data_IF_995486829216
#
_entry.id   IF_995486829216
#
_cell.length_a   1.000
_cell.length_b   1.000
_cell.length_c   1.000
_cell.angle_alpha   90.00
_cell.angle_beta   90.00
_cell.angle_gamma   90.00
#
_symmetry.space_group_name_H-M   'P 1'
#
loop_
_entity.id
_entity.type
_entity.pdbx_description
1 polymer ?
#
# COMPACT_ATOMS: atom_id res chain seq x y z
N UNK A 1 -20.61 -14.85 10.36
CA UNK A 1 -19.93 -13.97 11.34
C UNK A 1 -18.66 -14.05 11.35
N UNK A 2 -17.93 -13.29 10.50
CA UNK A 2 -16.04 -13.58 9.98
C UNK A 2 -15.37 -13.15 11.33
N UNK A 3 -14.97 -14.42 11.80
CA UNK A 3 -14.24 -14.16 13.21
C UNK A 3 -13.14 -13.34 12.97
N UNK A 4 -12.69 -12.54 14.13
CA UNK A 4 -11.82 -11.41 14.22
C UNK A 4 -10.93 -11.98 14.37
N UNK A 5 -9.79 -11.85 13.76
CA UNK A 5 -8.36 -12.18 13.77
C UNK A 5 -7.63 -12.14 15.02
N UNK A 6 -6.53 -12.84 15.58
CA UNK A 6 -6.00 -12.90 16.82
C UNK A 6 -5.35 -11.43 17.23
N UNK A 7 -4.48 -11.37 15.43
CA UNK A 7 -3.44 -10.09 15.77
C UNK A 7 -3.65 -9.78 13.76
N UNK A 8 -3.25 -8.45 14.28
CA UNK A 8 -3.03 -7.94 12.92
C UNK A 8 -1.81 -6.92 12.79
N UNK A 9 -1.13 -7.18 11.58
CA UNK A 9 -0.05 -5.90 11.46
C UNK A 9 -0.51 -5.23 10.19
N UNK A 10 0.30 -3.78 10.41
CA UNK A 10 0.25 -3.38 9.08
C UNK A 10 1.66 -3.16 8.55
N UNK A 11 1.97 -2.52 7.30
CA UNK A 11 3.52 -2.35 7.08
C UNK A 11 3.10 -1.28 5.57
N UNK A 12 4.17 -0.81 5.27
CA UNK A 12 4.54 0.68 4.63
C UNK A 12 5.68 1.05 4.06
N UNK A 13 5.58 0.76 2.58
CA UNK A 13 6.92 0.80 1.91
C UNK A 13 7.40 1.49 0.87
N UNK A 14 7.93 2.65 0.30
CA UNK A 14 7.91 2.98 -0.62
C UNK A 14 9.29 2.56 -1.50
N UNK A 15 8.80 2.45 -3.19
CA UNK A 15 9.40 2.16 -3.87
C UNK A 15 9.95 2.93 -5.69
N UNK A 16 10.92 3.14 -6.32
CA UNK A 16 11.50 3.76 -6.87
C UNK A 16 10.47 3.77 -8.04
N UNK A 17 9.55 3.28 -8.16
CA UNK A 17 8.30 3.08 -9.29
C UNK A 17 7.43 2.50 -9.21
N UNK A 18 5.99 2.68 -10.04
CA UNK A 18 5.20 1.22 -10.16
C UNK A 18 5.33 -0.03 -10.19
N UNK A 19 6.36 0.30 -11.15
CA UNK A 19 6.88 -0.94 -11.67
C UNK A 19 7.58 -2.10 -10.86
N UNK A 20 7.99 -1.45 -9.76
CA UNK A 20 9.14 -2.05 -8.66
C UNK A 20 8.38 -2.77 -7.59
N UNK A 21 7.36 -1.52 -7.27
CA UNK A 21 5.96 -1.94 -6.00
C UNK A 21 5.38 -3.08 -6.55
N UNK A 22 4.53 -2.94 -7.94
CA UNK A 22 3.90 -4.22 -8.48
C UNK A 22 5.09 -5.65 -8.64
N UNK A 23 5.76 -5.40 -8.92
CA UNK A 23 7.19 -6.51 -8.91
C UNK A 23 6.87 -7.33 -7.35
N UNK A 24 6.91 -6.03 -6.35
CA UNK A 24 7.15 -6.81 -5.20
C UNK A 24 5.85 -7.57 -4.66
N UNK A 25 4.71 -6.48 -5.14
CA UNK A 25 3.13 -7.24 -4.68
C UNK A 25 3.16 -9.17 -5.34
N UNK A 26 3.53 -8.77 -6.66
CA UNK A 26 3.53 -9.81 -7.50
C UNK A 26 4.40 -11.16 -6.53
N UNK A 27 5.57 -10.71 -5.99
CA UNK A 27 6.71 -11.76 -5.31
C UNK A 27 6.31 -12.12 -4.42
N UNK A 28 5.64 -11.22 -3.55
CA UNK A 28 5.13 -11.74 -2.24
C UNK A 28 3.87 -12.69 -2.45
N UNK A 29 2.85 -12.20 -3.21
CA UNK A 29 1.37 -13.61 -3.58
C UNK A 29 2.72 -14.49 -4.25
N UNK A 30 3.33 -14.60 -5.06
CA UNK A 30 3.79 -15.87 -5.52
C UNK A 30 4.71 -16.64 -4.05
N UNK A 31 5.16 -16.04 -3.46
CA UNK A 31 5.85 -16.61 -2.23
C UNK A 31 4.45 -17.64 -1.53
N UNK A 32 3.38 -17.41 -1.33
CA UNK A 32 2.41 -17.58 -0.86
C UNK A 32 2.00 -17.46 0.51
N UNK A 33 2.54 -15.90 0.42
CA UNK A 33 2.29 -15.49 1.86
C UNK A 33 0.76 -14.99 2.02
N UNK A 34 0.12 -15.24 3.01
CA UNK A 34 -1.11 -14.99 3.27
C UNK A 34 -1.54 -13.59 3.51
N UNK A 35 -2.09 -12.85 2.19
CA UNK A 35 -2.24 -11.58 2.69
C UNK A 35 -3.65 -11.15 2.96
N UNK A 36 -4.14 -10.06 3.90
CA UNK A 36 -5.14 -9.93 3.96
C UNK A 36 -5.51 -8.58 3.27
N UNK A 37 -4.60 -7.28 3.16
CA UNK A 37 -4.39 -6.57 2.25
C UNK A 37 -3.10 -6.00 1.40
N UNK A 38 -3.63 -6.00 0.18
CA UNK A 38 -2.27 -5.05 -0.84
C UNK A 38 -2.55 -4.46 -1.17
N UNK A 39 -2.71 -2.78 -1.19
CA UNK A 39 -2.52 -1.60 -1.72
C UNK A 39 -1.56 -0.68 -2.13
N UNK A 40 -1.85 -0.11 -3.01
CA UNK A 40 -0.67 1.10 -3.91
C UNK A 40 -1.43 2.31 -3.70
N UNK A 41 -0.65 3.89 -3.63
CA UNK A 41 -0.96 4.70 -3.92
C UNK A 41 0.62 5.03 -4.67
N UNK A 42 0.19 5.69 -5.83
CA UNK A 42 1.32 6.34 -6.90
C UNK A 42 1.40 7.83 -6.18
N UNK A 43 2.48 8.11 -6.75
CA UNK A 43 3.36 9.46 -6.36
C UNK A 43 2.20 10.77 -5.84
N UNK A 44 1.24 10.62 -7.30
CA UNK A 44 0.41 11.86 -7.37
C UNK A 44 -0.39 11.64 -5.73
N UNK A 45 -0.74 10.53 -5.71
CA UNK A 45 -1.57 10.44 -4.63
C UNK A 45 -1.58 10.28 -3.05
N UNK A 46 0.35 10.32 -3.42
CA UNK A 46 1.41 10.11 -2.26
C UNK A 46 1.50 11.94 -1.44
N UNK A 47 1.63 12.62 -2.88
CA UNK A 47 1.93 14.05 -2.77
C UNK A 47 0.46 14.65 -2.25
N UNK A 48 -0.62 14.15 -2.48
CA UNK A 48 -2.12 14.84 -2.27
C UNK A 48 -2.26 14.91 -0.97
N UNK A 49 -1.89 13.48 -0.16
CA UNK A 49 -2.22 13.11 1.42
C UNK A 49 -1.49 13.44 2.01
N UNK A 50 0.14 13.79 1.87
CA UNK A 50 1.01 14.67 2.27
C UNK A 50 0.41 15.97 2.69
N UNK A 51 -0.52 16.92 1.36
CA UNK A 51 -0.74 18.17 1.60
C UNK A 51 -1.76 18.31 2.31
N UNK A 52 -2.65 17.12 2.42
CA UNK A 52 -4.40 17.31 2.77
C UNK A 52 -4.31 16.81 4.24
N UNK A 53 -3.52 15.84 4.20
CA UNK A 53 -3.44 15.10 5.96
C UNK A 53 -2.85 16.00 7.16
N UNK A 54 -1.42 16.66 6.66
CA UNK A 54 -0.57 17.44 6.75
C UNK A 54 0.95 15.77 7.26
N UNK A 55 0.71 14.92 6.38
CA UNK A 55 1.92 13.74 6.63
C UNK A 55 3.05 14.51 5.65
N UNK A 56 4.26 13.32 6.23
CA UNK A 56 5.46 13.54 5.52
C UNK A 56 6.17 12.01 5.20
N UNK A 57 4.85 11.37 4.47
CA UNK A 57 6.00 10.21 3.67
C UNK A 57 6.61 10.87 2.05
N UNK A 58 7.30 10.33 1.71
CA UNK A 58 7.93 10.05 0.84
C UNK A 58 7.27 10.11 -1.09
N UNK A 59 6.99 10.87 -1.64
CA UNK A 59 6.35 11.39 -2.40
C UNK A 59 6.48 10.33 -3.67
N UNK A 60 6.50 9.33 -3.60
CA UNK A 60 7.08 8.48 -4.28
C UNK A 60 6.25 6.73 -4.11
N UNK A 61 5.51 5.52 -5.17
CA UNK A 61 4.79 4.77 -5.44
C UNK A 61 5.05 4.12 -4.13
N UNK A 62 3.87 3.96 -3.23
CA UNK A 62 3.95 2.66 -1.73
C UNK A 62 3.12 2.01 -1.54
N UNK A 63 3.04 0.80 -1.36
CA UNK A 63 2.76 -0.45 -1.04
C UNK A 63 2.23 -0.33 0.57
N UNK A 64 0.75 -0.48 0.76
CA UNK A 64 0.25 -0.43 2.27
C UNK A 64 0.03 -1.95 1.97
N UNK A 65 0.24 -3.15 3.26
CA UNK A 65 0.04 -4.33 3.50
C UNK A 65 -0.63 -4.53 4.78
N UNK A 66 -1.49 -5.64 4.38
CA UNK A 66 -2.01 -5.89 6.18
C UNK A 66 -1.71 -7.44 6.28
N UNK A 67 -1.77 -8.03 7.53
CA UNK A 67 -1.50 -9.23 7.56
C UNK A 67 -2.73 -9.50 9.08
N UNK A 68 -3.20 -10.71 8.94
CA UNK A 68 -4.04 -11.49 9.93
C UNK A 68 -3.77 -12.62 10.39
N UNK A 69 -3.88 -13.05 11.62
CA UNK A 69 -3.45 -13.88 11.90
C UNK A 69 -3.08 -14.11 13.56
N UNK A 70 -2.69 -15.46 14.13
CA UNK A 70 -1.74 -15.25 15.30
C UNK A 70 -1.18 -14.16 15.64
N UNK A 71 -0.57 -13.90 16.37
CA UNK A 71 0.67 -12.96 16.65
C UNK A 71 1.85 -13.32 16.52
N UNK A 72 2.29 -14.73 16.57
CA UNK A 72 3.47 -15.52 15.72
C UNK A 72 3.46 -15.13 14.38
N UNK A 73 2.12 -15.81 13.65
CA UNK A 73 1.69 -15.59 11.93
C UNK A 73 2.35 -14.86 11.67
N UNK A 74 1.37 -13.56 12.33
CA UNK A 74 2.06 -11.88 11.36
C UNK A 74 3.15 -11.77 11.58
N UNK A 75 4.05 -11.89 12.65
CA UNK A 75 5.58 -11.74 12.14
C UNK A 75 6.57 -12.03 11.78
N UNK A 76 6.01 -13.48 11.44
CA UNK A 76 6.66 -13.89 10.60
C UNK A 76 6.22 -13.72 8.96
N UNK A 77 4.67 -13.74 8.77
CA UNK A 77 4.61 -13.05 7.62
C UNK A 77 5.20 -11.60 7.03
N UNK A 78 5.09 -10.69 8.26
CA UNK A 78 5.76 -9.46 8.13
C UNK A 78 6.93 -9.50 7.94
N UNK A 79 7.72 -10.34 8.40
CA UNK A 79 9.45 -10.33 8.56
C UNK A 79 9.56 -10.91 6.74
N UNK A 80 8.68 -12.10 6.47
CA UNK A 80 9.02 -12.66 4.77
C UNK A 80 8.62 -11.36 3.84
N UNK A 81 7.93 -10.95 3.80
CA UNK A 81 6.96 -9.90 3.37
C UNK A 81 7.98 -8.81 3.14
N UNK A 82 8.81 -8.13 4.32
CA UNK A 82 10.14 -7.10 3.94
C UNK A 82 11.18 -7.70 3.94
N UNK A 83 11.61 -9.12 3.61
CA UNK A 83 12.57 -9.66 3.37
C UNK A 83 12.55 -9.75 1.29
N UNK A 84 10.89 -10.07 1.11
CA UNK A 84 10.97 -9.79 -0.58
C UNK A 84 11.02 -8.42 -0.43
N UNK A 85 10.12 -7.63 -0.20
CA UNK A 85 10.46 -6.42 -0.69
C UNK A 85 11.46 -5.34 -0.80
N UNK A 86 13.01 -5.78 0.15
CA UNK A 86 13.65 -5.32 0.07
C UNK A 86 14.62 -5.84 -1.17
N UNK A 87 14.28 -6.73 -2.05
CA UNK A 87 14.77 -7.02 -3.87
C UNK A 87 14.84 -5.99 -4.33
N UNK A 88 13.47 -5.17 -4.05
CA UNK A 88 12.80 -3.99 -4.83
C UNK A 88 12.89 -2.61 -4.55
N UNK A 89 13.73 -2.48 -3.68
CA UNK A 89 13.87 -1.61 -2.60
C UNK A 89 14.78 -1.13 -1.88
N UNK A 90 15.11 0.34 -1.46
CA UNK A 90 16.30 0.27 -0.28
C UNK A 90 15.31 1.08 0.85
N UNK A 91 14.37 1.62 0.81
CA UNK A 91 13.58 2.89 1.53
C UNK A 91 13.26 1.63 2.84
N UNK A 92 12.41 2.24 3.69
CA UNK A 92 13.08 1.97 4.72
C UNK A 92 10.93 1.09 5.19
N UNK A 93 11.04 0.09 5.67
CA UNK A 93 10.15 -1.09 5.71
C UNK A 93 9.39 -0.89 7.50
N UNK A 94 8.46 0.23 7.38
CA UNK A 94 7.82 0.58 8.56
C UNK A 94 6.86 -0.41 8.76
N UNK A 95 6.61 -0.74 10.00
CA UNK A 95 5.76 -2.10 10.25
C UNK A 95 5.25 -1.14 11.71
N UNK A 96 4.01 -1.57 11.97
CA UNK A 96 3.28 -2.08 13.31
C UNK A 96 1.65 -2.99 13.78
N UNK A 97 2.22 -3.34 15.09
CA UNK A 97 1.30 -4.44 15.02
C UNK A 97 0.29 -3.25 16.51
N UNK A 98 0.66 -2.38 16.63
CA UNK A 98 -0.21 -1.51 17.80
C UNK A 98 -1.31 -0.97 17.07
N UNK A 99 -2.34 -0.87 17.46
CA UNK A 99 -3.78 0.26 16.92
C UNK A 99 -3.76 1.21 16.22
N UNK A 100 -2.79 1.93 17.45
CA UNK A 100 -2.91 3.38 17.03
C UNK A 100 -1.98 3.64 15.92
N UNK A 101 -0.60 2.97 15.76
CA UNK A 101 0.47 3.31 15.20
C UNK A 101 -0.18 2.41 13.52
N UNK A 102 -1.14 1.17 13.71
CA UNK A 102 -1.51 1.11 12.19
C UNK A 102 -2.47 1.90 11.54
N UNK A 103 -3.65 2.37 12.76
CA UNK A 103 -4.09 3.62 12.05
C UNK A 103 -3.55 4.63 11.46
N UNK A 104 -1.97 5.07 12.26
CA UNK A 104 -1.21 6.27 11.70
C UNK A 104 -0.96 5.93 10.28
N UNK A 105 -0.40 4.05 10.13
CA UNK A 105 0.51 3.62 8.59
C UNK A 105 -0.93 3.64 7.54
N UNK A 106 -2.09 3.32 8.26
CA UNK A 106 -3.38 3.33 6.81
C UNK A 106 -3.91 4.24 6.72
N UNK A 107 -3.11 5.85 7.33
CA UNK A 107 -4.02 7.08 7.63
C UNK A 107 -4.21 7.69 5.62
N UNK A 108 -2.75 7.39 5.54
CA UNK A 108 -2.61 8.02 3.81
C UNK A 108 -3.61 7.32 2.97
N UNK A 109 -3.89 6.11 2.80
CA UNK A 109 -4.46 5.12 2.33
C UNK A 109 -5.77 5.63 2.40
N UNK A 110 -6.29 5.63 3.59
CA UNK A 110 -7.63 5.69 3.87
C UNK A 110 -7.87 7.45 3.07
N UNK A 111 -7.33 8.41 3.77
CA UNK A 111 -7.51 9.67 3.04
C UNK A 111 -7.37 9.66 1.53
N UNK A 112 -6.55 8.71 0.17
CA UNK A 112 -6.46 9.11 -0.23
C UNK A 112 -7.22 9.77 -1.54
N UNK A 113 -8.93 9.32 -1.10
CA UNK A 113 -9.84 9.98 -1.85
C UNK A 113 -10.26 11.44 -1.91
N UNK A 114 -10.17 11.64 -0.28
CA UNK A 114 -10.47 13.15 -0.19
C UNK A 114 -9.23 13.92 -0.37
N UNK A 115 -7.97 13.35 -0.40
CA UNK A 115 -6.56 14.11 -1.02
C UNK A 115 -7.00 14.33 -2.18
N UNK A 116 -7.23 13.23 -3.31
CA UNK A 116 -7.31 13.66 -4.66
C UNK A 116 -8.36 14.21 -4.78
N UNK A 117 -9.67 14.40 -4.33
CA UNK A 117 -10.56 15.60 -4.70
C UNK A 117 -9.82 17.14 -4.34
N UNK A 118 -9.14 17.12 -3.28
CA UNK A 118 -8.68 18.26 -2.93
C UNK A 118 -7.64 19.06 -4.11
N UNK A 119 -7.07 17.97 -5.01
CA UNK A 119 -6.30 19.11 -5.69
C UNK A 119 -6.45 20.07 -6.94
N UNK A 120 -7.93 19.62 -7.10
CA UNK A 120 -8.79 20.36 -8.08
C UNK A 120 -9.87 21.03 -7.26
N UNK A 121 -9.81 22.50 -7.31
CA UNK A 121 -11.31 23.56 -6.89
C UNK A 121 -12.01 23.28 -8.15
N UNK A 122 -13.27 23.04 -7.62
CA UNK A 122 -14.40 23.04 -8.83
C UNK A 122 -14.22 21.46 -9.45
N UNK A 123 -13.69 20.52 -9.20
CA UNK A 123 -13.63 19.40 -9.89
C UNK A 123 -14.56 18.65 -8.99
N UNK A 124 -15.06 17.34 -9.84
CA UNK A 124 -15.83 16.23 -9.39
C UNK A 124 -15.00 14.95 -9.23
N UNK A 125 -15.21 13.89 -7.98
CA UNK A 125 -14.47 12.60 -8.36
C UNK A 125 -15.18 11.94 -9.41
N UNK A 126 -14.44 11.08 -9.78
CA UNK A 126 -14.66 9.58 -10.83
C UNK A 126 -14.06 8.95 -10.50
N UNK A 127 -14.58 7.55 -10.12
CA UNK A 127 -13.93 6.50 -9.80
C UNK A 127 -14.31 5.12 -10.15
N UNK A 128 -13.90 4.64 -10.78
CA UNK A 128 -13.82 3.29 -11.93
C UNK A 128 -12.81 2.72 -11.10
N UNK A 129 -13.45 1.30 -11.72
CA UNK A 129 -12.22 -0.23 -10.98
C UNK A 129 -12.12 -1.15 -12.39
N UNK A 130 -11.15 -1.73 -12.85
CA UNK A 130 -10.80 -2.60 -13.76
C UNK A 130 -9.59 -3.33 -13.15
N UNK A 131 -9.93 -5.03 -13.77
CA UNK A 131 -9.35 -6.03 -13.67
C UNK A 131 -8.65 -6.36 -14.94
N UNK A 132 -7.26 -6.46 -14.54
CA UNK A 132 -6.28 -7.12 -15.39
C UNK A 132 -5.56 -8.05 -15.46
N UNK A 133 -4.84 -8.74 -15.73
CA UNK A 133 -3.88 -9.71 -15.69
C UNK A 133 -2.82 -9.12 -14.82
N UNK A 134 -1.95 -9.82 -13.78
CA UNK A 134 -1.48 -9.20 -12.86
C UNK A 134 -0.22 -8.82 -13.51
N UNK A 135 0.37 -9.50 -14.53
CA UNK A 135 1.41 -9.07 -15.38
C UNK A 135 1.06 -7.71 -16.14
N UNK A 136 0.05 -7.28 -16.61
CA UNK A 136 -0.23 -5.78 -17.16
C UNK A 136 -0.39 -4.77 -16.31
N UNK A 137 -0.55 -5.18 -14.69
CA UNK A 137 -0.86 -4.07 -13.86
C UNK A 137 -0.30 -2.95 -13.59
N UNK A 138 1.20 -3.09 -13.86
CA UNK A 138 1.84 -2.06 -14.06
C UNK A 138 1.95 -0.91 -15.07
N UNK A 139 2.05 -1.67 -16.11
CA UNK A 139 1.45 -0.59 -17.73
C UNK A 139 -0.37 -0.06 -17.40
N UNK A 140 -0.80 -0.99 -16.86
CA UNK A 140 -2.36 -0.26 -16.89
C UNK A 140 -2.28 0.89 -16.11
N UNK A 141 -1.54 0.84 -15.30
CA UNK A 141 -1.47 1.81 -13.74
C UNK A 141 -0.57 3.39 -14.44
N UNK A 142 0.13 3.08 -15.35
CA UNK A 142 1.02 3.89 -16.31
C UNK A 142 0.61 4.88 -16.85
N UNK A 143 -0.15 3.52 -17.86
CA UNK A 143 -1.62 4.35 -19.05
C UNK A 143 -2.69 5.49 -18.60
N UNK A 144 -2.90 4.58 -17.46
CA UNK A 144 -4.06 5.60 -16.76
C UNK A 144 -3.79 7.36 -16.55
N UNK A 145 -2.20 7.49 -16.32
CA UNK A 145 -1.90 8.65 -16.11
C UNK A 145 -1.42 9.92 -17.56
N UNK A 146 -2.05 9.00 -18.78
CA UNK A 146 -1.57 10.03 -19.86
C UNK A 146 -3.05 10.10 -20.67
#
# INVERSE_FOLDING_TARGET
MARKPDAVSAAVCSFPDVAAAVQAAIAILAAGLPMARVELLDEVQMSAVNRYSGLSYRESPTLFLEFHGSSTGVAEQTEAARAIIQRFTSDEFQWATDEAERCRLWQARHDGYYASLALRTNGAGYVTDVCVPISNLAECIRRSKE
#
